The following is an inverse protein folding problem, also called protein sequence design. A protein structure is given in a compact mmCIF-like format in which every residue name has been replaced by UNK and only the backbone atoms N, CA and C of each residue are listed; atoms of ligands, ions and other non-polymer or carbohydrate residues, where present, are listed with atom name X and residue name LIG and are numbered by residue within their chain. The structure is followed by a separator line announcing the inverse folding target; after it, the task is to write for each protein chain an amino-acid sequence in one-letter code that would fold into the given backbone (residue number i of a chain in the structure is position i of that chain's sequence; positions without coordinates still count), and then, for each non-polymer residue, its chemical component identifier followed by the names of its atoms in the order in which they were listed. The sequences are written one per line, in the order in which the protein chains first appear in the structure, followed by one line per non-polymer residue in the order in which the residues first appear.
data_IF_155547490080
#
_entry.id   IF_155547490080
#
_cell.length_a   1.000
_cell.length_b   1.000
_cell.length_c   1.000
_cell.angle_alpha   90.00
_cell.angle_beta   90.00
_cell.angle_gamma   90.00
#
_symmetry.space_group_name_H-M   'P 1'
#
loop_
_entity.id
_entity.type
_entity.pdbx_description
1 polymer ?
#
# COMPACT_ATOMS: atom_id res chain seq x y z
N UNK A 1 -22.21 -20.78 18.65
CA UNK A 1 -22.13 -19.95 17.79
C UNK A 1 -20.26 -19.62 17.71
N UNK A 2 -20.41 -20.55 15.95
CA UNK A 2 -18.74 -20.10 15.50
C UNK A 2 -18.81 -18.89 15.12
N UNK A 3 -18.10 -17.83 15.88
CA UNK A 3 -17.52 -16.81 14.93
C UNK A 3 -16.74 -17.86 13.89
N UNK A 4 -16.93 -17.27 12.46
CA UNK A 4 -16.48 -17.48 11.49
C UNK A 4 -15.09 -16.62 11.13
N UNK A 5 -14.16 -16.68 11.75
CA UNK A 5 -12.77 -15.69 11.42
C UNK A 5 -12.79 -15.24 9.90
N UNK A 6 -13.58 -14.55 9.34
CA UNK A 6 -13.34 -14.08 7.81
C UNK A 6 -11.96 -13.44 7.58
N UNK A 7 -10.98 -13.94 7.45
CA UNK A 7 -9.69 -13.75 6.67
C UNK A 7 -9.72 -12.78 6.06
N UNK A 8 -9.82 -11.21 7.14
CA UNK A 8 -9.44 -10.04 6.13
C UNK A 8 -8.47 -10.00 5.13
N UNK A 9 -8.48 -9.58 4.02
CA UNK A 9 -7.88 -9.57 2.85
C UNK A 9 -6.50 -8.81 3.09
N UNK A 10 -5.40 -9.15 2.81
CA UNK A 10 -4.45 -8.79 3.29
C UNK A 10 -4.07 -7.36 2.89
N UNK A 11 -3.88 -6.47 3.78
CA UNK A 11 -3.82 -4.69 3.66
C UNK A 11 -2.95 -4.13 2.58
N UNK A 12 -3.49 -3.34 1.84
CA UNK A 12 -3.03 -2.92 1.23
C UNK A 12 -2.35 -0.94 1.50
N UNK A 13 -1.42 -1.38 1.15
CA UNK A 13 -0.24 0.05 1.75
C UNK A 13 0.08 1.01 0.15
N UNK A 14 -0.44 1.91 0.24
CA UNK A 14 -0.16 2.87 -1.13
C UNK A 14 1.64 3.75 -0.51
N UNK A 15 2.07 3.82 -1.39
CA UNK A 15 3.89 4.43 -1.65
C UNK A 15 3.48 5.57 -2.52
N UNK A 16 3.18 7.11 -2.03
CA UNK A 16 3.35 8.09 -2.43
C UNK A 16 5.30 8.85 -2.48
N UNK A 17 6.30 8.21 -3.48
CA UNK A 17 7.30 8.58 -3.42
C UNK A 17 8.13 8.62 -4.98
N UNK A 18 8.56 9.62 -5.09
CA UNK A 18 8.79 10.06 -6.61
C UNK A 18 10.56 9.51 -6.65
N UNK A 19 11.16 9.08 -5.68
CA UNK A 19 12.38 8.49 -5.87
C UNK A 19 12.28 6.95 -5.53
N UNK A 20 12.09 6.25 -7.18
CA UNK A 20 11.67 5.01 -7.78
C UNK A 20 12.81 4.01 -6.82
N UNK A 21 14.07 3.68 -6.24
CA UNK A 21 14.76 3.40 -5.36
C UNK A 21 14.29 3.34 -4.42
N UNK A 22 13.87 4.50 -3.57
CA UNK A 22 13.47 4.26 -2.31
C UNK A 22 12.16 4.01 -2.29
N UNK A 23 11.54 3.70 -3.22
CA UNK A 23 9.99 3.19 -3.17
C UNK A 23 9.99 1.76 -3.48
N UNK A 24 11.22 0.88 -4.14
CA UNK A 24 11.67 0.05 -4.10
C UNK A 24 11.89 -0.78 -2.66
N UNK A 25 12.76 0.22 -2.27
CA UNK A 25 12.99 -0.45 -0.69
C UNK A 25 12.09 -0.25 0.29
N UNK A 26 11.24 0.62 0.46
CA UNK A 26 9.44 0.41 1.32
C UNK A 26 8.91 -0.46 0.31
N UNK A 27 8.80 -0.92 -0.91
CA UNK A 27 8.07 -1.82 -1.27
C UNK A 27 8.59 -3.41 -0.93
N UNK A 28 9.76 -3.64 -0.75
CA UNK A 28 10.33 -4.84 -0.34
C UNK A 28 10.34 -5.04 1.17
N UNK A 29 10.14 -4.38 2.32
CA UNK A 29 9.70 -4.34 3.44
C UNK A 29 8.32 -5.00 3.80
N UNK A 30 7.51 -3.69 2.85
CA UNK A 30 6.21 -4.20 3.24
C UNK A 30 5.84 -5.57 2.94
N UNK A 31 5.72 -6.42 1.68
CA UNK A 31 6.40 -7.52 0.90
C UNK A 31 6.79 -8.32 2.30
N UNK A 32 8.10 -8.57 2.64
CA UNK A 32 8.61 -8.80 4.15
C UNK A 32 7.85 -9.18 5.26
N UNK A 33 6.69 -8.17 5.34
CA UNK A 33 6.11 -8.13 7.00
C UNK A 33 4.74 -8.41 5.90
N UNK A 34 4.23 -9.56 4.47
CA UNK A 34 3.31 -9.90 4.68
C UNK A 34 2.28 -8.74 3.80
N UNK A 35 2.46 -7.29 3.88
CA UNK A 35 1.80 -6.63 3.50
C UNK A 35 1.78 -6.65 1.52
N UNK A 36 0.44 -5.92 0.62
CA UNK A 36 0.53 -5.78 -0.13
C UNK A 36 1.18 -3.92 -0.31
N UNK A 37 1.78 -3.67 -1.51
CA UNK A 37 1.79 -2.85 -1.83
C UNK A 37 1.55 -2.26 -3.50
N UNK A 38 1.01 -0.94 -3.34
CA UNK A 38 1.03 -0.03 -4.76
C UNK A 38 1.76 1.27 -4.64
N UNK A 39 2.40 2.21 -5.79
CA UNK A 39 3.48 2.94 -6.04
C UNK A 39 2.55 4.21 -6.64
N UNK A 40 3.16 5.32 -6.61
CA UNK A 40 2.69 6.71 -7.07
C UNK A 40 4.19 6.95 -6.82
N UNK A 41 4.33 7.75 -8.37
CA UNK A 41 5.84 9.02 -8.48
C UNK A 41 5.35 10.06 -7.85
N UNK A 42 4.07 10.31 -7.75
CA UNK A 42 3.92 11.86 -7.40
C UNK A 42 2.25 12.28 -6.81
N UNK A 43 1.77 13.35 -6.30
CA UNK A 43 0.89 13.58 -5.64
C UNK A 43 -0.41 13.46 -6.11
N UNK A 44 -0.64 13.33 -7.53
CA UNK A 44 -1.85 13.41 -8.38
C UNK A 44 -2.04 12.28 -8.72
N UNK A 45 -0.75 11.04 -9.25
CA UNK A 45 -0.90 9.72 -9.04
C UNK A 45 -1.24 9.09 -7.74
N UNK A 46 -1.00 9.57 -6.72
CA UNK A 46 -1.04 9.29 -5.17
C UNK A 46 -2.61 9.44 -4.88
N UNK A 47 -3.17 10.35 -5.23
CA UNK A 47 -4.56 11.00 -5.12
C UNK A 47 -5.76 9.85 -6.32
N UNK A 48 -5.28 9.59 -7.26
CA UNK A 48 -5.71 8.97 -8.10
C UNK A 48 -5.97 7.75 -7.49
N UNK A 49 -4.52 6.79 -7.47
CA UNK A 49 -5.30 5.43 -6.94
C UNK A 49 -5.16 5.67 -5.53
N UNK A 50 -5.49 6.50 -4.29
CA UNK A 50 -6.34 6.20 -3.44
C UNK A 50 -7.66 5.95 -3.66
N UNK A 51 -8.39 7.02 -4.27
CA UNK A 51 -9.62 6.61 -4.70
C UNK A 51 -9.74 6.13 -5.38
N UNK A 52 -8.56 5.16 -6.44
CA UNK A 52 -8.89 3.84 -6.97
C UNK A 52 -8.94 2.43 -6.00
N UNK A 53 -7.97 2.79 -5.60
CA UNK A 53 -7.21 1.15 -4.88
C UNK A 53 -8.33 1.18 -3.23
N UNK A 54 -8.18 1.88 -2.53
CA UNK A 54 -9.12 2.42 -1.11
C UNK A 54 -8.19 1.35 -0.50
N UNK A 55 -6.49 2.28 0.01
CA UNK A 55 -5.79 1.39 0.70
C UNK A 55 -6.08 2.14 2.18
N UNK A 56 -5.81 0.54 2.76
CA UNK A 56 -5.47 0.92 4.32
C UNK A 56 -4.80 1.54 4.64
N UNK A 57 -3.50 1.73 4.40
CA UNK A 57 -2.23 2.88 4.77
C UNK A 57 -1.78 3.68 3.41
N UNK A 58 -1.53 5.44 3.82
CA UNK A 58 -0.93 5.65 2.80
C UNK A 58 0.45 6.21 3.55
N UNK A 59 1.86 5.75 2.93
CA UNK A 59 2.66 6.56 3.10
C UNK A 59 3.23 6.97 2.32
N UNK A 60 3.64 8.34 2.45
CA UNK A 60 4.21 10.01 1.93
C UNK A 60 5.33 10.20 2.81
N UNK A 61 6.38 10.47 1.86
CA UNK A 61 7.44 11.44 2.02
C UNK A 61 7.17 12.47 1.56
#
# INVERSE_FOLDING_TARGET
MKHELRSRPVPLVLIAEDEGEIADILGAYLARSGLRSARAADGEAALASHRQLRPDLVLLD
#
